data_IF_696045112260
#
_entry.id   IF_696045112260
#
_cell.length_a   1.000
_cell.length_b   1.000
_cell.length_c   1.000
_cell.angle_alpha   90.00
_cell.angle_beta   90.00
_cell.angle_gamma   90.00
#
_symmetry.space_group_name_H-M   'P 1'
#
loop_
_entity.id
_entity.type
_entity.pdbx_description
1 polymer ?
#
# COMPACT_ATOMS: atom_id res chain seq x y z
N UNK A 1 -22.35 23.66 38.78
CA UNK A 1 -22.16 24.05 36.99
C UNK A 1 -21.79 22.41 36.58
N UNK A 2 -22.85 21.39 36.22
CA UNK A 2 -22.53 20.13 36.16
C UNK A 2 -22.23 20.33 34.93
N UNK A 3 -20.61 19.75 34.43
CA UNK A 3 -20.17 19.53 32.94
C UNK A 3 -21.16 18.79 32.21
N UNK A 4 -21.49 18.72 31.60
CA UNK A 4 -22.39 17.63 30.18
C UNK A 4 -21.56 16.63 30.00
N UNK A 5 -22.21 14.99 30.69
CA UNK A 5 -21.28 13.75 30.41
C UNK A 5 -21.31 14.06 28.83
N UNK A 6 -20.13 13.83 28.68
CA UNK A 6 -19.53 13.48 26.75
C UNK A 6 -20.90 12.11 26.68
N UNK A 7 -21.37 12.11 26.13
CA UNK A 7 -22.57 10.57 25.57
C UNK A 7 -20.89 9.81 24.45
N UNK A 8 -20.52 9.02 24.99
CA UNK A 8 -19.77 8.52 24.00
C UNK A 8 -20.18 8.16 23.03
N UNK A 9 -19.91 8.96 21.72
CA UNK A 9 -20.50 8.49 20.52
C UNK A 9 -20.18 7.30 19.99
N UNK A 10 -20.60 6.50 20.40
CA UNK A 10 -20.49 4.87 19.97
C UNK A 10 -20.67 5.24 18.25
N UNK A 11 -19.99 4.93 17.06
CA UNK A 11 -19.94 5.15 16.02
C UNK A 11 -21.12 4.10 15.38
N UNK A 12 -21.84 3.42 15.10
CA UNK A 12 -22.79 2.35 14.55
C UNK A 12 -21.71 2.10 13.68
N UNK A 13 -21.61 0.39 14.12
CA UNK A 13 -20.27 -0.65 12.97
C UNK A 13 -21.49 -1.58 13.10
N UNK A 14 -21.56 -2.20 11.59
CA UNK A 14 -22.20 -3.51 11.49
C UNK A 14 -21.25 -4.71 11.24
N UNK A 15 -20.10 -4.53 12.56
CA UNK A 15 -19.33 -5.28 13.14
C UNK A 15 -19.63 -5.39 14.67
N UNK A 16 -20.13 -6.64 15.51
CA UNK A 16 -20.37 -7.02 16.62
C UNK A 16 -18.92 -7.23 17.29
N UNK A 17 -18.74 -6.16 18.70
CA UNK A 17 -17.73 -6.90 19.80
C UNK A 17 -17.76 -8.58 19.97
N UNK A 18 -17.33 -9.12 19.61
CA UNK A 18 -17.43 -10.69 20.15
C UNK A 18 -16.60 -10.35 21.85
N UNK A 19 -17.21 -10.26 23.08
CA UNK A 19 -17.05 -9.58 24.14
C UNK A 19 -16.19 -11.72 24.95
N UNK A 20 -17.14 -12.89 24.23
CA UNK A 20 -16.80 -13.75 25.08
C UNK A 20 -16.36 -15.42 24.08
N UNK A 21 -15.31 -14.96 23.73
CA UNK A 21 -14.33 -16.20 22.81
C UNK A 21 -13.48 -16.26 23.84
N UNK A 22 -13.21 -17.43 24.43
CA UNK A 22 -11.96 -17.28 25.48
C UNK A 22 -10.76 -18.11 24.56
N UNK A 23 -10.39 -17.64 23.42
CA UNK A 23 -9.79 -17.90 22.65
C UNK A 23 -8.88 -17.22 21.94
N UNK A 24 -8.30 -15.82 22.66
CA UNK A 24 -7.25 -14.98 22.14
C UNK A 24 -6.42 -15.63 22.01
N UNK A 25 -5.75 -15.27 20.55
CA UNK A 25 -4.67 -16.52 20.20
C UNK A 25 -3.33 -15.91 20.37
N UNK A 26 -3.35 -15.12 22.14
CA UNK A 26 -2.09 -14.75 22.47
C UNK A 26 -0.97 -15.85 22.65
N UNK A 27 -1.45 -17.50 22.46
CA UNK A 27 0.20 -17.84 22.93
C UNK A 27 1.19 -18.22 22.29
N UNK A 28 1.06 -17.73 21.23
CA UNK A 28 2.18 -17.96 20.17
C UNK A 28 2.63 -16.41 19.14
N UNK A 29 3.48 -16.07 19.53
CA UNK A 29 3.99 -14.62 19.11
C UNK A 29 4.46 -14.46 18.14
N UNK A 30 5.38 -15.55 17.67
CA UNK A 30 6.16 -16.17 16.46
C UNK A 30 5.38 -15.45 15.08
N UNK A 31 4.00 -15.17 14.82
CA UNK A 31 3.18 -14.84 13.83
C UNK A 31 2.55 -13.56 14.10
N UNK A 32 1.93 -12.95 13.06
CA UNK A 32 1.21 -11.68 13.65
C UNK A 32 -0.18 -11.68 13.54
N UNK A 33 -1.17 -11.73 14.47
CA UNK A 33 -2.32 -11.40 14.33
C UNK A 33 -2.92 -10.66 14.04
N UNK A 34 -4.06 -10.82 13.06
CA UNK A 34 -4.74 -9.70 12.42
C UNK A 34 -5.61 -9.39 13.16
N UNK A 35 -6.58 -7.86 12.99
CA UNK A 35 -7.30 -7.45 13.58
C UNK A 35 -8.17 -6.70 12.95
N UNK A 36 -9.10 -6.45 12.85
CA UNK A 36 -10.11 -6.12 11.48
C UNK A 36 -10.81 -5.08 12.46
N UNK A 37 -10.79 -3.75 12.33
CA UNK A 37 -11.49 -2.63 12.88
C UNK A 37 -10.78 -2.49 14.47
N UNK A 38 -9.65 -2.78 14.85
CA UNK A 38 -9.00 -2.87 16.16
C UNK A 38 -9.72 -4.22 17.00
N UNK A 39 -10.61 -5.18 16.20
CA UNK A 39 -11.38 -6.10 17.14
C UNK A 39 -10.30 -7.27 16.63
N UNK A 40 -10.71 -8.40 16.96
CA UNK A 40 -9.95 -10.08 17.23
C UNK A 40 -11.22 -11.06 16.44
N UNK A 41 -10.90 -11.06 15.25
CA UNK A 41 -12.17 -11.79 14.94
C UNK A 41 -13.77 -11.50 14.95
N UNK A 42 -14.12 -10.06 14.50
CA UNK A 42 -15.21 -9.47 14.78
C UNK A 42 -16.44 -10.75 14.09
N UNK A 43 -17.41 -9.81 14.49
CA UNK A 43 -19.03 -10.73 13.53
C UNK A 43 -19.53 -10.10 12.70
N UNK A 44 -19.95 -10.50 11.54
CA UNK A 44 -20.87 -9.82 10.31
C UNK A 44 -22.07 -10.55 9.94
N UNK A 45 -22.96 -10.25 10.20
CA UNK A 45 -23.74 -10.49 9.61
C UNK A 45 -25.05 -10.40 8.47
N UNK A 46 -25.36 -11.56 7.47
CA UNK A 46 -25.52 -11.55 6.41
C UNK A 46 -26.74 -12.41 5.79
N UNK A 47 -27.72 -11.72 5.34
CA UNK A 47 -28.75 -12.54 4.49
C UNK A 47 -28.71 -13.80 3.70
N UNK A 48 -28.57 -14.84 3.72
CA UNK A 48 -28.66 -15.89 2.34
C UNK A 48 -29.08 -15.22 1.08
N UNK A 49 -27.94 -14.92 0.18
CA UNK A 49 -27.91 -13.87 -1.25
C UNK A 49 -27.63 -12.36 -0.70
N UNK A 50 -27.59 -11.87 -0.04
CA UNK A 50 -27.23 -10.42 0.52
C UNK A 50 -26.01 -10.17 0.19
N UNK A 51 -25.48 -8.94 -0.23
CA UNK A 51 -24.19 -8.38 -1.18
C UNK A 51 -24.14 -7.39 0.47
N UNK A 52 -22.66 -7.69 1.25
CA UNK A 52 -22.24 -6.31 2.05
C UNK A 52 -20.91 -6.22 1.07
N UNK A 53 -20.49 -4.69 0.81
CA UNK A 53 -19.54 -4.39 0.59
C UNK A 53 -19.33 -3.86 1.22
N UNK A 54 -17.54 -3.99 1.39
CA UNK A 54 -16.37 -4.15 2.54
C UNK A 54 -15.50 -3.39 1.63
N UNK A 55 -14.78 -2.16 2.61
CA UNK A 55 -14.09 -1.58 2.14
C UNK A 55 -12.84 -1.72 2.85
N UNK A 56 -11.82 -2.90 2.36
CA UNK A 56 -10.37 -4.20 3.01
C UNK A 56 -9.42 -1.97 2.58
N UNK A 57 -8.65 -2.08 3.93
CA UNK A 57 -7.70 -1.01 4.22
C UNK A 57 -6.33 -1.92 4.72
N UNK A 58 -5.30 -2.82 3.96
CA UNK A 58 -4.14 -3.21 4.46
C UNK A 58 -3.61 -2.16 5.25
N UNK A 59 -3.50 -1.99 6.61
CA UNK A 59 -3.08 -1.22 8.06
C UNK A 59 -1.96 -2.22 8.27
N UNK A 60 -1.72 -3.33 7.97
CA UNK A 60 -0.19 -4.28 8.78
C UNK A 60 1.02 -3.47 7.98
N UNK A 61 1.57 -3.19 9.34
CA UNK A 61 3.03 -2.47 8.82
C UNK A 61 4.28 -2.82 7.41
N UNK A 62 3.93 -4.48 7.30
CA UNK A 62 4.68 -4.97 7.05
C UNK A 62 4.46 -6.08 5.81
N UNK A 63 3.23 -6.59 5.73
CA UNK A 63 2.81 -7.77 5.59
C UNK A 63 1.72 -7.98 4.56
N UNK A 64 1.67 -7.88 3.23
CA UNK A 64 0.62 -8.52 2.04
C UNK A 64 -0.39 -9.56 2.49
N UNK A 65 -1.76 -8.98 3.11
CA UNK A 65 -2.83 -9.96 2.86
C UNK A 65 -3.39 -10.04 1.30
N UNK A 66 -3.91 -11.80 1.94
CA UNK A 66 -4.26 -12.43 0.62
C UNK A 66 -6.10 -12.86 1.60
N UNK A 67 -7.07 -12.00 0.79
CA UNK A 67 -8.12 -11.98 1.44
C UNK A 67 -8.59 -13.99 0.53
N UNK A 68 -9.49 -14.40 1.63
CA UNK A 68 -10.08 -15.76 0.75
C UNK A 68 -11.66 -15.80 1.65
N UNK A 69 -12.23 -16.31 1.03
CA UNK A 69 -13.67 -17.13 1.54
C UNK A 69 -13.54 -18.34 2.68
N UNK A 70 -14.24 -19.09 3.49
CA UNK A 70 -13.32 -20.46 3.99
C UNK A 70 -13.82 -21.01 2.74
N UNK A 71 -12.90 -22.21 2.71
CA UNK A 71 -12.47 -23.02 1.59
C UNK A 71 -13.56 -24.17 1.67
N UNK A 72 -14.08 -24.43 0.04
CA UNK A 72 -15.30 -24.86 -0.51
C UNK A 72 -16.85 -24.40 0.40
N UNK A 73 -16.74 -23.39 0.58
CA UNK A 73 -17.76 -22.43 1.15
C UNK A 73 -18.61 -21.95 -0.35
N UNK A 74 -20.07 -21.81 -0.17
CA UNK A 74 -21.18 -21.17 -0.94
C UNK A 74 -20.72 -19.53 -1.04
N UNK A 75 -20.02 -18.94 -0.47
CA UNK A 75 -19.31 -17.71 -0.69
C UNK A 75 -18.40 -17.26 -1.04
N UNK A 76 -18.58 -15.96 -2.19
CA UNK A 76 -18.11 -14.92 -2.98
C UNK A 76 -17.37 -13.73 -2.68
N UNK A 77 -16.44 -13.97 -3.37
CA UNK A 77 -15.53 -12.05 -3.31
C UNK A 77 -15.52 -11.97 -4.77
N UNK A 78 -16.16 -10.39 -4.95
CA UNK A 78 -16.33 -9.75 -6.09
C UNK A 78 -15.63 -8.60 -5.96
N UNK A 79 -14.72 -8.03 -6.62
CA UNK A 79 -13.76 -7.20 -6.29
C UNK A 79 -14.16 -5.84 -6.75
N UNK A 80 -14.78 -4.96 -6.84
CA UNK A 80 -15.68 -3.72 -7.49
C UNK A 80 -14.61 -2.50 -7.72
N UNK A 81 -13.24 -2.13 -7.03
CA UNK A 81 -12.46 -1.27 -6.94
C UNK A 81 -11.13 -1.59 -6.30
N UNK A 82 -9.80 -1.22 -6.56
CA UNK A 82 -8.32 -1.44 -5.98
C UNK A 82 -8.18 -0.13 -5.64
N UNK A 83 -7.49 0.39 -4.62
CA UNK A 83 -7.20 1.34 -4.29
C UNK A 83 -8.38 2.40 -4.43
N UNK A 84 -9.39 2.61 -4.64
CA UNK A 84 -10.53 3.51 -4.73
C UNK A 84 -10.71 3.61 -5.97
N UNK A 85 -9.91 2.96 -6.93
CA UNK A 85 -10.25 3.43 -8.12
C UNK A 85 -11.28 2.02 -8.76
N UNK A 86 -12.54 1.77 -9.53
CA UNK A 86 -13.60 1.34 -9.88
C UNK A 86 -13.03 0.79 -10.75
N UNK A 87 -12.92 -0.90 -10.98
CA UNK A 87 -13.10 -1.52 -12.49
C UNK A 87 -13.95 -1.07 -13.45
N UNK A 88 -13.94 -1.92 -14.35
CA UNK A 88 -15.32 -1.80 -15.46
C UNK A 88 -16.35 -2.46 -15.21
N UNK A 89 -16.17 -3.26 -14.57
CA UNK A 89 -17.05 -3.84 -13.78
C UNK A 89 -16.78 -5.31 -12.63
N UNK A 90 -17.48 -5.92 -11.49
CA UNK A 90 -17.23 -6.44 -11.13
C UNK A 90 -16.21 -7.67 -11.12
N UNK A 91 -15.30 -7.87 -10.75
CA UNK A 91 -14.61 -9.26 -10.75
C UNK A 91 -14.55 -9.82 -9.47
N UNK A 92 -14.95 -11.41 -9.98
CA UNK A 92 -14.99 -12.41 -9.18
C UNK A 92 -13.47 -12.81 -9.31
N UNK A 93 -13.08 -13.06 -7.39
CA UNK A 93 -12.06 -13.73 -7.29
C UNK A 93 -11.74 -14.82 -6.53
N UNK A 94 -10.77 -15.72 -6.77
CA UNK A 94 -10.76 -16.65 -5.38
C UNK A 94 -9.79 -16.32 -4.36
N UNK A 95 -9.02 -14.98 -4.58
CA UNK A 95 -7.84 -14.68 -3.49
C UNK A 95 -8.40 -13.36 -3.92
N UNK A 96 -7.95 -12.54 -2.92
CA UNK A 96 -7.50 -11.00 -3.32
C UNK A 96 -6.46 -10.68 -2.43
N UNK A 97 -5.34 -9.93 -3.32
CA UNK A 97 -4.09 -9.99 -2.84
C UNK A 97 -3.84 -8.18 -2.77
N UNK A 98 -3.52 -7.62 -1.45
CA UNK A 98 -4.00 -6.45 -0.82
C UNK A 98 -2.40 -6.53 -0.33
N UNK A 99 -1.36 -5.49 -0.45
CA UNK A 99 -0.44 -5.09 0.14
C UNK A 99 -0.46 -4.09 0.98
N UNK A 100 0.34 -3.90 2.22
CA UNK A 100 0.51 -2.97 2.89
C UNK A 100 -0.19 -1.21 2.36
N UNK A 101 -0.45 -0.91 2.62
CA UNK A 101 -1.19 0.86 2.29
C UNK A 101 -1.84 0.54 0.94
N UNK A 102 -2.10 -0.48 0.32
CA UNK A 102 -3.27 -0.95 -0.61
C UNK A 102 -4.51 -1.02 0.07
N UNK A 103 -5.73 -0.87 -1.23
CA UNK A 103 -7.32 -0.76 -0.80
C UNK A 103 -7.54 -1.85 -1.43
N UNK A 104 -8.88 -2.84 -1.10
CA UNK A 104 -9.74 -3.20 -2.27
C UNK A 104 -11.30 -3.07 -1.36
N UNK A 105 -12.26 -2.55 -2.69
CA UNK A 105 -13.63 -2.52 -2.17
C UNK A 105 -14.08 -4.24 -2.69
N UNK A 106 -15.00 -4.68 -1.91
CA UNK A 106 -15.17 -6.29 -1.94
C UNK A 106 -16.75 -6.34 -1.65
N UNK A 107 -17.50 -6.79 -2.86
CA UNK A 107 -18.79 -7.31 -2.30
C UNK A 107 -18.83 -8.93 -2.25
N UNK A 108 -19.42 -9.25 -0.43
CA UNK A 108 -19.86 -10.54 -0.29
C UNK A 108 -20.66 -10.82 -0.50
N UNK A 109 -20.75 -12.44 -0.67
CA UNK A 109 -22.32 -12.53 -0.51
C UNK A 109 -22.35 -14.26 -0.11
N UNK A 110 -22.76 -14.91 0.54
CA UNK A 110 -23.05 -16.63 0.53
C UNK A 110 -24.35 -16.82 0.10
N UNK A 111 -24.70 -17.93 -0.30
CA UNK A 111 -25.76 -18.48 -0.97
C UNK A 111 -26.17 -19.92 0.19
N UNK A 112 -25.43 -19.86 1.23
CA UNK A 112 -25.80 -21.07 1.98
C UNK A 112 -26.01 -20.10 3.78
N UNK A 113 -26.99 -20.83 4.32
CA UNK A 113 -27.30 -20.91 5.71
C UNK A 113 -26.13 -21.11 6.52
N UNK A 114 -24.99 -20.66 7.48
CA UNK A 114 -24.35 -21.17 8.04
C UNK A 114 -23.26 -20.06 8.97
N UNK A 115 -22.18 -20.20 9.49
CA UNK A 115 -21.03 -20.05 9.70
C UNK A 115 -20.41 -20.52 8.97
N UNK A 116 -19.54 -19.12 8.05
CA UNK A 116 -18.61 -19.37 7.69
C UNK A 116 -17.40 -18.28 7.88
N UNK A 117 -16.46 -17.94 6.96
CA UNK A 117 -15.15 -16.71 7.86
C UNK A 117 -14.73 -16.02 6.69
N UNK A 118 -14.69 -14.99 6.23
CA UNK A 118 -13.35 -14.34 5.84
C UNK A 118 -12.07 -14.65 6.61
N UNK A 119 -10.99 -15.21 5.23
CA UNK A 119 -9.63 -15.73 6.03
C UNK A 119 -8.80 -14.64 5.52
N UNK A 120 -7.46 -14.82 5.95
CA UNK A 120 -6.25 -14.63 5.44
C UNK A 120 -5.91 -16.09 5.16
N UNK A 121 -5.23 -16.14 3.85
CA UNK A 121 -4.60 -17.18 3.11
C UNK A 121 -2.61 -17.07 3.05
N UNK A 122 -2.43 -18.23 3.19
CA UNK A 122 -0.70 -17.96 2.90
C UNK A 122 -0.50 -19.43 1.74
N UNK A 123 -1.22 -20.06 1.32
CA UNK A 123 -0.86 -21.42 0.45
C UNK A 123 0.14 -21.61 -0.13
N UNK A 124 0.87 -22.95 -0.31
CA UNK A 124 2.16 -22.91 -0.88
C UNK A 124 1.99 -23.03 -2.37
N UNK A 125 0.95 -23.20 -2.78
CA UNK A 125 0.53 -22.62 -4.42
C UNK A 125 1.11 -21.73 -5.12
N UNK A 126 1.21 -20.26 -4.23
CA UNK A 126 1.19 -19.13 -3.99
C UNK A 126 2.77 -18.80 -3.90
N UNK A 127 3.54 -19.40 -3.39
CA UNK A 127 4.53 -19.59 -2.82
C UNK A 127 5.54 -18.92 -3.86
N UNK A 128 5.20 -19.41 -5.46
CA UNK A 128 6.11 -18.77 -6.44
C UNK A 128 5.72 -17.82 -6.65
N UNK A 129 4.60 -16.96 -6.58
CA UNK A 129 4.28 -15.45 -6.43
C UNK A 129 4.78 -14.53 -5.62
N UNK A 130 3.83 -14.85 -4.13
CA UNK A 130 4.01 -13.92 -2.99
C UNK A 130 5.30 -14.16 -1.87
N UNK A 131 6.33 -15.62 -2.77
CA UNK A 131 7.15 -15.58 -1.43
C UNK A 131 6.65 -16.72 -0.39
N UNK A 132 7.71 -16.67 0.61
CA UNK A 132 6.79 -17.63 2.11
C UNK A 132 6.68 -17.06 2.99
N UNK A 133 5.61 -17.32 3.76
CA UNK A 133 4.80 -17.03 4.84
C UNK A 133 5.55 -16.28 5.43
N UNK A 134 7.24 -16.28 6.13
CA UNK A 134 7.59 -15.59 6.34
C UNK A 134 8.63 -14.16 6.16
N UNK A 135 8.04 -14.46 4.79
CA UNK A 135 8.37 -12.98 3.91
C UNK A 135 7.47 -11.66 3.62
N UNK A 136 6.89 -11.16 4.62
CA UNK A 136 5.95 -10.75 4.67
C UNK A 136 4.65 -10.61 3.85
N UNK A 137 4.41 -12.35 4.34
CA UNK A 137 3.09 -12.78 3.98
C UNK A 137 2.16 -12.66 5.48
N UNK A 138 0.71 -12.21 5.45
CA UNK A 138 0.02 -12.80 6.74
C UNK A 138 -0.32 -14.02 7.05
N UNK A 139 -0.05 -15.08 7.72
CA UNK A 139 -0.42 -16.50 7.67
C UNK A 139 -1.82 -16.46 7.84
N UNK A 140 -1.97 -17.82 7.73
CA UNK A 140 -3.50 -18.41 6.90
C UNK A 140 -4.16 -18.03 8.70
N UNK A 141 -5.07 -17.19 8.83
CA UNK A 141 -5.69 -17.08 9.81
C UNK A 141 -7.57 -16.77 9.50
N UNK A 142 -8.35 -17.03 10.42
CA UNK A 142 -9.90 -16.29 10.14
C UNK A 142 -10.01 -14.90 10.87
N UNK A 143 -10.29 -13.90 10.32
CA UNK A 143 -10.24 -12.62 10.43
C UNK A 143 -12.05 -11.87 10.46
N UNK A 144 -12.52 -12.74 9.97
CA UNK A 144 -13.66 -12.43 10.17
C UNK A 144 -14.97 -13.14 10.71
N UNK A 145 -16.32 -13.25 11.18
CA UNK A 145 -16.80 -14.78 11.53
C UNK A 145 -18.25 -14.11 10.66
N UNK A 146 -18.35 -14.90 9.60
CA UNK A 146 -19.74 -14.79 8.90
C UNK A 146 -20.67 -15.52 9.72
N UNK A 147 -21.99 -14.92 10.14
CA UNK A 147 -23.41 -15.61 10.47
C UNK A 147 -24.45 -15.12 9.33
N UNK A 148 -24.41 -16.42 8.39
CA UNK A 148 -25.45 -16.42 7.40
C UNK A 148 -27.05 -16.89 7.87
N UNK A 149 -27.81 -16.09 8.02
CA UNK A 149 -29.19 -16.24 8.20
C UNK A 149 -30.47 -16.17 6.93
N UNK A 150 -31.65 -16.71 7.02
CA UNK A 150 -32.46 -16.60 6.25
C UNK A 150 -33.01 -15.39 6.11
N UNK A 151 -33.20 -14.23 7.47
CA UNK A 151 -34.06 -13.09 7.59
C UNK A 151 -32.71 -12.46 8.45
N UNK A 152 -31.54 -11.68 8.26
CA UNK A 152 -30.45 -10.88 8.30
C UNK A 152 -31.17 -10.31 10.19
N UNK A 153 -30.32 -10.60 10.65
CA UNK A 153 -31.18 -10.37 12.03
C UNK A 153 -31.16 -8.98 12.39
N UNK A 154 -32.63 -8.63 11.93
CA UNK A 154 -32.89 -7.57 12.12
C UNK A 154 -33.90 -8.01 13.11
N UNK A 155 -33.58 -7.48 14.59
CA UNK A 155 -34.54 -7.50 15.78
C UNK A 155 -35.79 -6.74 15.68
N UNK A 156 -36.92 -7.11 14.86
CA UNK A 156 -37.86 -6.96 14.68
C UNK A 156 -39.22 -8.14 15.33
N UNK A 157 -39.45 -7.73 17.15
CA UNK A 157 -40.70 -8.44 17.01
C UNK A 157 -41.99 -7.72 16.56
N UNK A 158 -42.08 -7.41 14.98
CA UNK A 158 -43.41 -7.35 14.46
C UNK A 158 -43.52 -8.79 13.97
N UNK A 159 -44.55 -9.40 14.41
CA UNK A 159 -45.69 -10.59 13.71
C UNK A 159 -46.46 -9.64 12.82
N UNK A 160 -46.11 -9.93 11.65
CA UNK A 160 -46.72 -9.30 10.57
C UNK A 160 -46.68 -9.88 9.51
N UNK A 161 -47.39 -10.73 9.12
CA UNK A 161 -47.71 -11.40 7.78
C UNK A 161 -47.74 -10.56 6.38
N UNK A 162 -46.48 -10.29 5.95
CA UNK A 162 -46.10 -9.99 4.62
C UNK A 162 -45.36 -10.75 3.60
N UNK A 163 -45.17 -11.35 2.33
CA UNK A 163 -44.23 -12.40 1.58
C UNK A 163 -43.79 -10.77 1.03
N UNK A 164 -42.92 -10.40 2.19
CA UNK A 164 -41.67 -9.29 1.12
C UNK A 164 -40.73 -10.25 0.74
N UNK A 165 -41.65 -9.88 -0.81
CA UNK A 165 -40.02 -10.97 -1.74
C UNK A 165 -38.94 -10.38 -1.44
N UNK A 166 -37.88 -11.09 -0.81
CA UNK A 166 -36.73 -10.82 -0.66
C UNK A 166 -35.90 -10.18 -1.54
N UNK A 167 -35.74 -8.77 -1.69
CA UNK A 167 -34.79 -8.16 -2.77
C UNK A 167 -33.55 -8.94 -2.99
N UNK A 168 -33.81 -9.58 -4.47
CA UNK A 168 -33.17 -10.36 -5.13
C UNK A 168 -31.57 -9.28 -5.06
N UNK A 169 -30.75 -9.44 -4.48
CA UNK A 169 -29.02 -8.45 -4.53
C UNK A 169 -29.12 -8.79 -5.72
N UNK A 170 -28.30 -7.62 -6.78
CA UNK A 170 -27.32 -7.88 -7.52
C UNK A 170 -26.10 -7.33 -8.08
N UNK A 171 -25.03 -7.27 -7.93
CA UNK A 171 -24.12 -6.45 -8.28
C UNK A 171 -24.34 -5.67 -10.21
N UNK A 172 -24.22 -4.55 -10.08
CA UNK A 172 -24.66 -3.85 -11.52
C UNK A 172 -23.49 -4.87 -12.45
N UNK A 173 -23.76 -4.76 -13.70
CA UNK A 173 -23.13 -5.16 -14.93
C UNK A 173 -21.95 -3.98 -15.08
N UNK A 174 -22.07 -2.67 -14.71
CA UNK A 174 -20.92 -1.39 -14.68
C UNK A 174 -21.10 -0.81 -13.63
N UNK A 175 -19.52 -0.39 -13.50
CA UNK A 175 -19.38 0.31 -12.27
C UNK A 175 -19.11 1.90 -12.82
N UNK A 176 -18.65 2.78 -11.55
CA UNK A 176 -18.94 4.11 -12.18
C UNK A 176 -17.32 3.85 -12.73
N UNK A 177 -17.59 5.32 -13.93
CA UNK A 177 -16.20 5.89 -14.64
C UNK A 177 -15.15 6.36 -14.00
N UNK A 178 -13.88 5.84 -14.07
CA UNK A 178 -12.90 6.83 -13.91
C UNK A 178 -13.07 8.30 -14.18
N UNK A 179 -12.86 9.01 -13.54
CA UNK A 179 -12.24 10.60 -13.31
C UNK A 179 -11.48 10.85 -14.75
N UNK A 180 -11.72 12.14 -15.12
CA UNK A 180 -11.46 12.37 -16.52
C UNK A 180 -9.31 12.62 -16.49
N UNK A 181 -8.93 13.03 -15.49
CA UNK A 181 -7.51 13.03 -15.13
C UNK A 181 -6.88 11.52 -15.20
N UNK A 182 -7.66 10.79 -14.96
CA UNK A 182 -7.68 9.40 -15.61
C UNK A 182 -7.32 8.55 -16.55
N UNK A 183 -7.38 9.41 -17.85
CA UNK A 183 -7.64 8.38 -19.16
C UNK A 183 -6.90 7.69 -19.50
N UNK A 184 -7.12 7.22 -20.63
CA UNK A 184 -6.22 5.49 -20.41
C UNK A 184 -4.85 6.47 -21.50
N UNK A 185 -3.80 6.12 -20.84
CA UNK A 185 -2.72 6.76 -21.25
C UNK A 185 -1.60 5.51 -22.32
N UNK A 186 -2.43 4.38 -22.60
CA UNK A 186 -1.87 3.50 -23.48
C UNK A 186 -2.58 4.09 -24.79
N UNK A 187 -3.40 4.00 -24.74
CA UNK A 187 -4.03 4.01 -26.42
C UNK A 187 -4.17 2.83 -27.21
N UNK A 188 -4.26 2.63 -28.44
CA UNK A 188 -4.21 1.76 -29.19
C UNK A 188 -2.78 1.57 -29.72
N UNK A 189 -2.33 0.30 -30.07
CA UNK A 189 -1.00 0.10 -30.99
C UNK A 189 -0.44 1.32 -31.69
N UNK A 190 -1.70 1.61 -32.84
CA UNK A 190 -1.67 2.93 -33.19
C UNK A 190 -1.51 4.12 -32.83
N UNK A 191 -2.07 4.39 -31.95
CA UNK A 191 -2.29 5.93 -31.02
C UNK A 191 -1.74 5.78 -29.59
N UNK A 192 -0.82 4.85 -29.23
CA UNK A 192 -0.04 4.50 -28.26
C UNK A 192 0.89 5.79 -28.04
N UNK A 193 0.92 6.77 -26.77
CA UNK A 193 1.58 8.09 -26.98
C UNK A 193 3.20 7.87 -26.66
N UNK A 194 3.65 8.34 -27.89
CA UNK A 194 5.18 8.65 -27.33
C UNK A 194 5.93 9.31 -26.25
N UNK A 195 6.49 8.69 -25.60
CA UNK A 195 7.07 9.39 -24.56
C UNK A 195 8.09 9.90 -24.66
N UNK A 196 8.75 11.24 -24.18
CA UNK A 196 10.09 11.84 -24.42
C UNK A 196 11.07 11.31 -23.79
N UNK A 197 12.29 11.08 -23.79
CA UNK A 197 13.43 10.16 -22.91
C UNK A 197 13.41 11.45 -21.60
N UNK A 198 12.97 13.08 -21.65
CA UNK A 198 13.05 13.44 -20.89
C UNK A 198 11.89 13.00 -19.71
N UNK A 199 11.10 12.50 -19.95
CA UNK A 199 9.93 12.43 -19.28
C UNK A 199 10.41 10.83 -19.01
N UNK A 200 11.09 10.04 -18.88
CA UNK A 200 11.05 8.44 -18.47
C UNK A 200 12.05 8.36 -17.48
N UNK A 201 11.88 7.46 -16.63
CA UNK A 201 12.30 7.12 -14.94
C UNK A 201 12.36 6.18 -14.31
N UNK A 202 13.84 5.33 -13.88
CA UNK A 202 13.86 4.16 -13.86
C UNK A 202 14.11 4.44 -12.27
N UNK A 203 12.84 3.83 -11.61
CA UNK A 203 12.83 3.93 -9.71
C UNK A 203 13.09 2.61 -9.51
N UNK A 204 13.90 2.35 -9.01
CA UNK A 204 14.80 1.25 -8.40
C UNK A 204 14.49 1.53 -6.72
N UNK A 205 14.05 -0.24 -6.28
CA UNK A 205 14.01 0.07 -4.72
C UNK A 205 15.42 -0.88 -4.42
N UNK A 206 16.06 -0.42 -3.80
CA UNK A 206 17.47 -1.30 -3.53
C UNK A 206 17.61 -1.42 -2.25
N UNK A 207 18.19 -2.60 -2.04
CA UNK A 207 18.48 -2.90 -0.91
C UNK A 207 20.23 -3.25 -0.96
N UNK A 208 20.90 -3.24 0.12
CA UNK A 208 22.51 -3.30 0.42
C UNK A 208 23.22 -3.29 1.31
N UNK A 209 24.20 -3.18 1.46
CA UNK A 209 25.03 -3.20 3.27
C UNK A 209 26.19 -1.91 3.11
N UNK A 210 25.41 -1.45 4.37
CA UNK A 210 26.43 -0.27 4.76
C UNK A 210 26.79 -0.54 6.43
N UNK A 211 27.02 -0.70 6.85
CA UNK A 211 27.32 -1.30 8.45
C UNK A 211 25.89 -2.10 8.66
N UNK A 212 25.13 -2.41 8.13
CA UNK A 212 23.86 -3.21 8.61
C UNK A 212 23.44 -3.07 6.88
N UNK A 213 22.34 -3.48 7.00
CA UNK A 213 20.84 -3.73 5.88
C UNK A 213 20.49 -2.13 5.87
N UNK A 214 20.90 -1.82 4.57
CA UNK A 214 20.24 -0.50 3.67
C UNK A 214 19.59 -0.51 2.78
N UNK A 215 18.02 0.49 2.99
CA UNK A 215 17.01 0.37 1.87
C UNK A 215 17.02 1.94 1.71
N UNK A 216 16.91 1.91 0.55
CA UNK A 216 16.95 3.30 -0.40
C UNK A 216 16.16 3.13 -2.04
N UNK A 217 16.22 4.04 -2.63
CA UNK A 217 15.75 4.07 -3.93
C UNK A 217 16.92 5.07 -4.87
N UNK A 218 17.13 4.05 -5.75
CA UNK A 218 18.34 4.50 -6.67
C UNK A 218 19.76 4.13 -6.30
N UNK A 219 19.93 3.23 -5.57
CA UNK A 219 21.15 3.07 -4.46
C UNK A 219 21.57 3.84 -3.74
N UNK A 220 20.53 4.89 -3.29
CA UNK A 220 20.78 6.09 -2.08
C UNK A 220 19.44 6.25 -0.99
N UNK A 221 19.88 6.77 0.05
CA UNK A 221 18.86 6.82 1.32
C UNK A 221 18.26 8.19 1.23
N UNK A 222 17.07 7.81 1.93
CA UNK A 222 16.17 9.09 1.66
C UNK A 222 17.01 10.61 2.20
N UNK A 223 17.16 11.40 1.13
CA UNK A 223 17.56 12.72 1.53
C UNK A 223 16.27 13.40 1.56
N UNK A 224 15.93 13.80 3.25
CA UNK A 224 14.44 15.04 2.58
C UNK A 224 14.74 16.50 2.42
N UNK A 225 16.07 17.17 2.33
CA UNK A 225 16.56 18.26 1.84
C UNK A 225 16.60 18.24 0.21
N UNK A 226 16.56 17.74 -0.29
CA UNK A 226 17.30 17.27 -2.18
C UNK A 226 16.43 16.13 -2.45
N UNK A 227 16.23 16.37 -3.66
CA UNK A 227 15.23 15.49 -4.63
C UNK A 227 16.05 15.85 -6.14
N UNK A 228 16.44 14.05 -6.55
CA UNK A 228 17.32 13.95 -7.66
C UNK A 228 16.64 13.69 -8.76
N UNK A 229 14.93 13.51 -8.60
CA UNK A 229 14.30 13.48 -10.12
C UNK A 229 13.24 14.96 -10.01
N UNK A 230 12.95 15.46 -11.20
CA UNK A 230 11.97 16.81 -11.23
C UNK A 230 11.35 16.60 -13.04
N UNK A 231 9.77 16.86 -12.82
CA UNK A 231 9.17 16.15 -14.00
C UNK A 231 7.86 17.30 -13.90
N UNK A 232 7.58 18.07 -15.08
CA UNK A 232 6.99 19.27 -15.40
C UNK A 232 5.82 18.55 -15.01
N UNK A 233 4.32 19.44 -14.95
CA UNK A 233 3.54 19.31 -15.09
C UNK A 233 2.92 18.73 -16.44
N UNK A 234 1.50 18.51 -15.91
CA UNK A 234 0.98 18.45 -17.74
C UNK A 234 1.49 17.89 -18.06
N UNK A 235 2.96 17.07 -18.21
CA UNK A 235 3.76 16.28 -19.53
C UNK A 235 3.43 14.53 -18.93
N UNK A 236 3.23 13.98 -20.11
CA UNK A 236 2.59 12.20 -19.21
C UNK A 236 4.13 11.52 -19.05
N UNK A 237 4.33 11.19 -18.17
CA UNK A 237 5.33 10.17 -17.37
C UNK A 237 5.78 9.29 -17.34
N UNK A 238 6.13 8.42 -17.77
CA UNK A 238 6.40 6.85 -17.46
C UNK A 238 7.59 6.46 -16.89
N UNK A 239 7.44 5.61 -15.66
CA UNK A 239 8.14 5.39 -14.56
C UNK A 239 8.35 3.62 -14.69
N UNK A 240 9.62 3.17 -14.93
CA UNK A 240 9.87 1.70 -14.92
C UNK A 240 10.12 1.34 -13.29
N UNK A 241 9.17 0.80 -13.11
CA UNK A 241 9.69 0.34 -11.51
C UNK A 241 10.30 -0.89 -10.97
N UNK A 242 11.31 -1.10 -10.01
CA UNK A 242 12.20 -2.18 -10.23
C UNK A 242 12.41 -2.55 -8.93
N UNK A 243 13.11 -3.71 -8.37
CA UNK A 243 13.62 -3.99 -6.98
C UNK A 243 15.28 -4.67 -7.94
N UNK A 244 16.08 -4.05 -7.03
CA UNK A 244 17.38 -4.43 -6.89
C UNK A 244 17.67 -5.23 -5.44
N UNK A 245 18.63 -6.55 -4.83
CA UNK A 245 19.23 -6.60 -3.78
C UNK A 245 20.69 -6.98 -4.27
N UNK A 246 21.70 -5.61 -4.19
CA UNK A 246 22.73 -5.48 -4.12
C UNK A 246 23.75 -6.96 -3.16
N UNK A 247 22.90 -7.33 -2.29
CA UNK A 247 23.84 -8.30 -1.50
C UNK A 247 23.68 -9.63 -1.21
N UNK A 248 22.90 -10.31 -2.33
CA UNK A 248 22.37 -11.25 -3.02
C UNK A 248 22.01 -11.28 -4.25
N UNK A 249 22.11 -11.84 -5.75
CA UNK A 249 21.17 -12.16 -6.61
C UNK A 249 19.68 -12.74 -6.38
N UNK A 250 18.57 -12.08 -6.27
CA UNK A 250 17.58 -12.79 -6.04
C UNK A 250 17.05 -13.81 -6.47
N UNK A 251 17.27 -15.19 -6.00
CA UNK A 251 16.90 -16.60 -6.40
C UNK A 251 15.32 -16.56 -6.66
N UNK A 252 14.76 -16.60 -7.29
CA UNK A 252 13.31 -16.77 -7.27
C UNK A 252 12.98 -18.22 -7.57
N UNK A 253 13.54 -19.01 -6.84
CA UNK A 253 12.92 -21.13 -6.73
C UNK A 253 12.62 -20.73 -5.54
N UNK A 254 11.18 -20.70 -5.49
CA UNK A 254 10.25 -20.60 -4.29
C UNK A 254 9.34 -22.45 -4.60
N UNK A 255 10.34 -23.30 -5.30
CA UNK A 255 9.59 -24.44 -5.53
C UNK A 255 9.77 -25.40 -4.39
N UNK A 256 9.24 -25.50 -3.41
CA UNK A 256 8.87 -26.18 -2.19
C UNK A 256 8.20 -27.51 -2.73
N UNK A 257 9.01 -28.86 -3.31
CA UNK A 257 8.34 -29.97 -3.42
C UNK A 257 7.41 -30.85 -2.51
N UNK A 258 6.49 -30.88 -2.70
CA UNK A 258 5.60 -30.99 -1.51
C UNK A 258 5.65 -32.89 -1.21
N UNK A 259 6.27 -33.82 -2.25
CA UNK A 259 7.02 -35.19 -1.91
C UNK A 259 7.74 -35.46 -1.47
N UNK A 260 8.68 -34.57 -0.52
CA UNK A 260 9.63 -34.93 0.15
C UNK A 260 9.53 -35.08 1.91
N UNK A 261 9.72 -36.08 2.14
CA UNK A 261 9.72 -36.22 3.41
C UNK A 261 10.46 -34.89 4.53
N UNK A 262 9.93 -34.77 5.93
CA UNK A 262 9.74 -33.44 6.40
C UNK A 262 10.97 -32.90 7.09
N UNK A 263 12.05 -33.91 7.35
CA UNK A 263 13.28 -33.58 8.15
C UNK A 263 14.37 -33.00 7.43
N UNK A 264 14.46 -33.76 5.97
CA UNK A 264 15.47 -32.87 5.08
C UNK A 264 14.89 -31.74 4.49
N UNK A 265 13.60 -31.63 4.50
CA UNK A 265 13.12 -30.53 3.84
C UNK A 265 13.86 -28.74 4.43
N UNK A 266 14.46 -29.08 5.62
CA UNK A 266 14.67 -28.03 5.91
C UNK A 266 16.02 -27.01 5.82
N UNK A 267 16.77 -27.07 5.31
CA UNK A 267 18.72 -26.45 4.82
C UNK A 267 18.66 -25.85 3.87
N UNK A 268 18.36 -26.61 2.28
CA UNK A 268 19.18 -26.19 1.42
C UNK A 268 17.97 -25.73 0.08
N UNK A 269 16.80 -26.05 0.01
CA UNK A 269 15.89 -25.41 -1.08
C UNK A 269 14.98 -24.10 -0.33
N UNK A 270 14.43 -24.26 0.79
CA UNK A 270 14.18 -23.11 1.46
C UNK A 270 14.55 -21.88 1.94
N UNK A 271 15.98 -22.02 1.63
CA UNK A 271 17.21 -20.63 2.04
C UNK A 271 17.05 -19.82 0.79
N UNK A 272 17.26 -19.98 -0.22
CA UNK A 272 17.52 -20.00 -1.30
C UNK A 272 16.01 -19.20 -2.28
N UNK A 273 14.65 -19.45 -1.58
CA UNK A 273 13.77 -18.56 -2.13
C UNK A 273 13.30 -17.24 -1.27
N UNK A 274 13.95 -16.47 -1.69
CA UNK A 274 14.19 -14.69 -0.97
C UNK A 274 12.89 -14.10 -2.31
N UNK A 275 11.96 -13.46 -1.46
CA UNK A 275 10.99 -12.90 -2.01
C UNK A 275 11.47 -11.40 -1.82
N UNK A 276 11.37 -10.55 -2.93
CA UNK A 276 11.74 -8.69 -2.41
C UNK A 276 10.60 -8.35 -2.89
N UNK A 277 9.65 -8.65 -1.30
CA UNK A 277 8.31 -7.55 -0.82
C UNK A 277 8.86 -5.74 -0.78
N UNK A 278 8.42 -5.59 -2.00
CA UNK A 278 8.51 -3.90 -1.91
C UNK A 278 7.18 -3.09 -2.64
N UNK A 279 6.09 -2.99 -1.64
CA UNK A 279 4.94 -2.32 -2.25
C UNK A 279 5.30 -1.03 -2.57
N UNK A 280 5.37 -0.26 -3.66
CA UNK A 280 5.47 0.86 -4.54
C UNK A 280 4.33 1.50 -4.17
N UNK A 281 4.60 2.78 -3.37
CA UNK A 281 3.34 3.93 -3.03
C UNK A 281 3.61 4.89 -3.95
N UNK A 282 2.99 5.80 -4.48
CA UNK A 282 3.45 7.32 -4.71
C UNK A 282 2.07 7.89 -4.34
N UNK A 283 2.68 9.29 -3.57
CA UNK A 283 1.99 10.31 -3.00
C UNK A 283 0.95 11.30 -4.21
N UNK A 284 0.02 11.99 -4.19
CA UNK A 284 -0.90 12.53 -4.73
C UNK A 284 -1.35 11.74 -6.00
N UNK A 285 -0.89 10.94 -6.64
CA UNK A 285 -1.93 10.32 -7.75
C UNK A 285 -1.97 8.81 -7.97
N UNK A 286 -2.85 8.71 -8.88
CA UNK A 286 -2.83 7.56 -9.30
C UNK A 286 -1.58 7.15 -10.63
N UNK A 287 -1.55 6.05 -10.79
CA UNK A 287 -1.04 5.50 -12.24
C UNK A 287 -1.56 4.53 -13.29
N UNK A 288 -1.28 4.21 -14.32
CA UNK A 288 -1.82 3.30 -14.80
C UNK A 288 -0.14 2.10 -15.18
N UNK A 289 -0.84 1.01 -14.78
CA UNK A 289 0.36 -0.05 -15.14
C UNK A 289 0.33 -0.06 -17.00
N UNK A 290 1.10 0.47 -17.56
CA UNK A 290 1.78 -0.05 -19.20
C UNK A 290 2.42 -0.74 -19.88
N UNK A 291 3.05 -1.48 -18.92
CA UNK A 291 3.84 -2.98 -19.07
C UNK A 291 4.06 -3.67 -17.96
N UNK A 292 4.62 -4.89 -18.45
CA UNK A 292 5.68 -5.53 -17.16
C UNK A 292 5.79 -6.96 -17.63
N UNK A 293 7.12 -7.10 -16.75
CA UNK A 293 7.48 -8.64 -17.08
C UNK A 293 6.59 -9.53 -16.79
N UNK A 294 6.93 -10.50 -17.62
CA UNK A 294 6.17 -12.26 -17.63
C UNK A 294 6.15 -12.88 -16.42
N UNK A 295 7.26 -12.72 -15.69
CA UNK A 295 7.26 -13.12 -14.48
C UNK A 295 6.75 -12.35 -12.86
N UNK A 296 6.34 -11.10 -13.56
CA UNK A 296 6.16 -10.52 -12.52
C UNK A 296 4.72 -11.30 -12.00
N UNK A 297 3.72 -10.97 -12.29
CA UNK A 297 2.61 -11.75 -12.43
C UNK A 297 1.69 -13.03 -13.28
N UNK A 298 2.83 -14.06 -13.25
CA UNK A 298 2.44 -15.41 -14.27
C UNK A 298 1.06 -16.00 -14.14
N UNK A 299 0.60 -15.63 -12.84
CA UNK A 299 -0.90 -16.45 -13.08
C UNK A 299 -2.37 -15.16 -12.70
N UNK A 300 -1.77 -14.10 -12.95
CA UNK A 300 -3.01 -12.99 -12.79
C UNK A 300 -3.40 -12.89 -11.41
N UNK A 301 -3.21 -12.96 -10.87
CA UNK A 301 -3.66 -12.81 -9.51
C UNK A 301 -3.49 -11.27 -8.85
N UNK A 302 -2.65 -10.54 -9.00
CA UNK A 302 -2.21 -9.78 -8.36
C UNK A 302 -3.14 -7.90 -9.23
N UNK A 303 -2.51 -8.29 -10.51
CA UNK A 303 -2.99 -6.61 -11.27
C UNK A 303 -2.78 -7.06 -12.80
N UNK A 304 -3.15 -6.07 -13.91
CA UNK A 304 -2.98 -6.38 -15.45
C UNK A 304 -2.77 -4.95 -15.59
N UNK A 305 -2.16 -5.00 -16.58
CA UNK A 305 -1.81 -3.72 -17.42
C UNK A 305 -2.78 -3.39 -18.16
N UNK A 306 -3.24 -1.62 -17.61
CA UNK A 306 -4.15 -0.94 -18.05
C UNK A 306 -4.72 -0.96 -16.91
N UNK A 307 -4.87 -1.86 -15.74
CA UNK A 307 -5.36 -0.64 -14.49
C UNK A 307 -4.25 -0.04 -13.87
N UNK A 308 -4.99 1.02 -12.99
CA UNK A 308 -4.95 2.26 -12.41
C UNK A 308 -4.82 1.70 -10.51
N UNK A 309 -3.68 1.95 -10.22
CA UNK A 309 -3.21 1.96 -9.13
C UNK A 309 -2.57 3.37 -8.29
N UNK A 310 -2.63 3.64 -6.71
CA UNK A 310 -1.33 4.25 -6.28
C UNK A 310 -1.14 3.13 -5.36
N UNK A 311 -0.59 2.20 -5.01
CA UNK A 311 0.00 1.28 -4.85
C UNK A 311 -0.10 0.08 -4.84
N UNK A 312 1.41 -0.46 -5.64
CA UNK A 312 1.35 -1.62 -6.54
C UNK A 312 2.33 -2.63 -5.73
N UNK A 313 2.11 -3.92 -5.55
CA UNK A 313 3.04 -4.94 -5.19
C UNK A 313 4.22 -5.23 -5.99
N UNK A 314 5.35 -4.75 -5.51
CA UNK A 314 6.38 -5.33 -6.71
C UNK A 314 7.14 -6.62 -5.44
N UNK A 315 7.43 -7.75 -6.45
CA UNK A 315 8.08 -9.17 -5.69
C UNK A 315 9.34 -9.65 -6.48
N UNK A 316 8.84 -9.32 -7.92
CA UNK A 316 9.86 -9.59 -8.75
C UNK A 316 9.11 -9.17 -10.20
N UNK A 317 10.23 -8.43 -11.37
CA UNK A 317 10.23 -7.94 -12.25
C UNK A 317 10.30 -6.47 -12.70
N UNK A 318 10.30 -6.05 -13.55
CA UNK A 318 10.13 -4.76 -13.49
C UNK A 318 8.47 -4.87 -13.79
N UNK A 319 8.02 -3.25 -13.83
CA UNK A 319 6.31 -3.19 -14.00
C UNK A 319 6.97 -1.55 -14.88
N UNK A 320 6.20 -1.28 -15.52
CA UNK A 320 5.88 0.40 -16.20
C UNK A 320 4.78 0.93 -15.74
N UNK A 321 4.99 2.00 -15.48
CA UNK A 321 3.59 2.67 -15.00
C UNK A 321 3.87 4.02 -16.02
N UNK A 322 2.16 4.78 -16.01
CA UNK A 322 2.07 6.01 -17.14
C UNK A 322 1.36 6.70 -16.01
N UNK A 323 1.51 8.12 -15.89
CA UNK A 323 0.61 9.30 -14.84
C UNK A 323 0.93 10.29 -15.80
N UNK A 324 -0.14 11.16 -15.79
CA UNK A 324 -0.05 13.08 -15.77
C UNK A 324 -0.10 13.23 -14.44
N UNK A 325 1.01 14.15 -13.95
CA UNK A 325 1.11 14.79 -12.99
C UNK A 325 0.30 16.34 -13.15
N UNK A 326 -0.67 16.26 -12.03
CA UNK A 326 -1.36 17.45 -12.38
C UNK A 326 -0.91 19.39 -11.60
N UNK A 327 -1.62 20.15 -11.63
CA UNK A 327 -1.63 21.36 -11.34
C UNK A 327 -1.61 21.28 -9.45
N UNK A 328 -2.16 20.25 -8.88
CA UNK A 328 -2.44 20.42 -7.36
C UNK A 328 -0.63 19.40 -6.45
N UNK A 329 -0.44 18.42 -7.95
CA UNK A 329 0.66 18.13 -7.25
C UNK A 329 2.05 19.29 -6.98
N UNK A 330 2.11 19.96 -7.94
CA UNK A 330 3.15 21.39 -7.87
C UNK A 330 3.79 21.27 -6.84
N UNK A 331 5.23 20.67 -6.73
CA UNK A 331 5.93 20.73 -5.19
C UNK A 331 6.29 19.67 -5.23
N UNK A 332 7.18 19.19 -4.08
CA UNK A 332 7.45 18.19 -3.49
C UNK A 332 6.32 16.61 -3.44
N UNK A 333 6.55 15.64 -4.08
CA UNK A 333 5.78 14.75 -3.31
C UNK A 333 6.49 13.87 -3.15
N UNK A 334 5.94 12.52 -2.32
CA UNK A 334 6.69 11.01 -1.99
C UNK A 334 6.78 10.04 -2.08
N UNK A 335 7.71 9.39 -3.27
CA UNK A 335 7.52 7.66 -3.95
C UNK A 335 8.57 7.13 -2.42
N UNK A 336 7.25 5.96 -2.24
CA UNK A 336 8.28 5.15 -1.08
C UNK A 336 7.56 3.66 -1.60
N UNK A 337 8.56 3.03 -0.47
CA UNK A 337 8.24 1.30 -0.15
C UNK A 337 7.02 1.49 1.52
N UNK A 338 6.02 0.67 0.69
CA UNK A 338 4.85 0.66 1.72
C UNK A 338 4.80 -0.04 3.03
N UNK A 339 6.11 -0.59 2.97
CA UNK A 339 6.97 -1.66 4.67
C UNK A 339 7.26 -0.60 5.31
N UNK A 340 6.56 -0.08 6.50
CA UNK A 340 6.99 0.53 7.65
C UNK A 340 8.47 0.74 7.75
N UNK A 341 9.33 -0.94 7.86
CA UNK A 341 10.32 -0.48 8.10
C UNK A 341 11.43 -0.28 7.24
N UNK A 342 10.91 -0.24 6.03
CA UNK A 342 11.79 -0.22 4.99
C UNK A 342 11.43 1.25 4.05
N UNK A 343 10.61 2.55 4.46
CA UNK A 343 10.36 3.21 4.24
C UNK A 343 11.21 4.56 5.27
N UNK A 344 11.37 4.03 6.55
CA UNK A 344 11.72 4.75 8.08
C UNK A 344 13.17 4.22 8.12
N UNK A 345 13.44 3.33 7.04
CA UNK A 345 15.25 3.06 7.02
C UNK A 345 15.40 3.70 5.87
N UNK A 346 14.62 4.24 4.90
CA UNK A 346 15.12 5.47 3.77
C UNK A 346 15.04 4.75 2.77
N UNK A 347 13.76 3.75 2.46
CA UNK A 347 13.65 3.15 0.91
C UNK A 347 12.38 4.57 0.32
N UNK A 348 12.60 5.53 0.10
CA UNK A 348 11.92 6.80 -0.35
C UNK A 348 12.96 7.52 -0.81
N UNK A 349 11.78 8.63 -1.76
CA UNK A 349 12.36 9.35 -2.91
C UNK A 349 11.89 10.49 -3.06
N UNK A 350 11.95 11.93 -2.45
CA UNK A 350 11.21 13.51 -2.65
C UNK A 350 11.18 12.89 -4.63
N UNK A 351 10.40 13.54 -5.30
CA UNK A 351 10.21 14.22 -6.38
C UNK A 351 9.75 15.12 -6.67
N UNK A 352 10.51 15.88 -6.66
CA UNK A 352 10.03 17.40 -7.50
C UNK A 352 8.95 17.76 -8.92
N UNK A 353 7.61 18.12 -8.85
CA UNK A 353 6.87 18.62 -9.67
C UNK A 353 7.13 20.15 -9.70
N UNK A 354 7.40 20.45 -11.26
CA UNK A 354 7.40 22.09 -11.49
C UNK A 354 6.23 22.18 -12.57
N UNK A 355 6.07 23.52 -12.92
CA UNK A 355 5.57 24.49 -13.49
C UNK A 355 6.08 25.14 -14.66
N UNK A 356 6.33 24.91 -15.76
CA UNK A 356 7.85 25.51 -16.71
C UNK A 356 6.95 26.88 -17.35
N UNK A 357 6.02 27.41 -16.86
CA UNK A 357 5.25 28.23 -17.18
C UNK A 357 5.68 29.30 -15.79
N UNK A 358 6.29 28.98 -14.49
CA UNK A 358 6.94 29.65 -13.56
C UNK A 358 7.96 29.67 -13.08
N UNK A 359 9.03 28.41 -13.94
CA UNK A 359 10.53 28.96 -13.43
C UNK A 359 10.85 30.17 -14.03
N UNK A 360 11.69 30.80 -13.16
CA UNK A 360 12.01 31.77 -13.61
C UNK A 360 13.26 31.57 -14.71
N UNK A 361 13.24 32.29 -15.97
CA UNK A 361 14.36 31.98 -16.96
C UNK A 361 15.79 31.99 -16.64
N UNK A 362 16.81 31.01 -16.49
CA UNK A 362 17.74 30.83 -16.10
C UNK A 362 18.60 31.78 -17.00
N UNK A 363 18.09 32.52 -18.36
CA UNK A 363 18.73 33.28 -18.87
C UNK A 363 18.52 34.77 -18.86
N UNK A 364 17.97 35.31 -17.68
CA UNK A 364 17.87 36.59 -17.84
C UNK A 364 18.74 37.31 -16.76
N UNK A 365 19.88 36.77 -15.95
CA UNK A 365 20.35 37.31 -14.83
C UNK A 365 21.85 37.44 -15.26
N UNK A 366 22.03 37.20 -16.23
CA UNK A 366 23.92 37.83 -16.76
C UNK A 366 23.84 39.30 -17.75
N UNK A 367 23.08 40.09 -17.95
CA UNK A 367 23.30 41.09 -18.86
C UNK A 367 22.78 42.72 -17.74
N UNK A 368 23.73 42.75 -17.10
CA UNK A 368 23.42 44.18 -16.58
C UNK A 368 23.12 44.20 -15.17
N UNK A 369 24.48 44.25 -14.51
CA UNK A 369 24.81 45.90 -13.69
C UNK A 369 26.27 45.54 -13.08
N UNK A 370 26.87 45.93 -14.00
CA UNK A 370 28.40 46.91 -13.88
C UNK A 370 28.17 48.06 -13.56
N UNK A 371 28.19 48.88 -12.14
CA UNK A 371 28.30 50.07 -11.36
C UNK A 371 27.84 51.06 -11.52
N UNK A 372 27.02 51.39 -10.55
CA UNK A 372 27.64 52.95 -9.76
C UNK A 372 27.69 53.27 -8.28
N UNK A 373 28.42 53.02 -8.15
CA UNK A 373 28.71 53.69 -6.52
C UNK A 373 27.49 54.46 -6.04
N UNK A 374 27.20 54.93 -4.93
CA UNK A 374 27.22 55.49 -3.88
C UNK A 374 26.11 56.17 -2.49
N UNK A 375 26.80 55.96 -0.97
CA UNK A 375 25.81 55.79 -0.36
C UNK A 375 24.86 57.01 0.02
N UNK A 376 24.00 56.39 0.38
CA UNK A 376 23.34 57.22 2.11
C UNK A 376 23.20 56.46 3.52
N UNK A 377 23.87 57.52 4.48
CA UNK A 377 23.94 56.60 6.01
C UNK A 377 22.28 56.63 6.36
N UNK A 378 22.75 55.38 7.12
CA UNK A 378 21.55 56.26 8.81
C UNK A 378 21.94 55.15 9.32
N UNK A 379 23.20 56.22 11.01
CA UNK A 379 23.49 55.22 11.72
C UNK A 379 22.26 54.89 13.23
N UNK A 380 23.03 53.83 13.63
CA UNK A 380 22.70 53.47 14.61
C UNK A 380 23.98 53.53 15.76
N UNK A 381 24.66 54.30 16.26
CA UNK A 381 25.43 54.08 17.67
C UNK A 381 25.04 53.11 18.94
N UNK A 382 26.05 52.46 19.39
CA UNK A 382 25.79 52.58 20.92
C UNK A 382 25.15 51.35 21.47
N UNK A 383 25.82 49.76 22.32
CA UNK A 383 27.15 49.90 23.12
C UNK A 383 27.65 48.59 23.08
N UNK A 384 29.28 48.55 23.13
CA UNK A 384 29.66 47.60 23.61
C UNK A 384 29.74 47.19 25.12
N UNK A 385 29.62 46.00 25.73
CA UNK A 385 30.43 45.61 26.60
C UNK A 385 31.13 44.18 26.25
N UNK A 386 32.59 43.60 26.10
CA UNK A 386 33.26 42.33 26.66
C UNK A 386 32.98 42.16 27.48
N UNK A 387 32.85 40.69 27.85
CA UNK A 387 33.72 40.08 28.94
C UNK A 387 34.03 38.69 29.02
N UNK A 388 35.06 38.43 29.30
CA UNK A 388 35.92 36.96 28.93
C UNK A 388 35.43 36.17 29.20
N UNK A 389 36.18 34.67 29.15
CA UNK A 389 36.48 33.74 29.45
C UNK A 389 35.51 32.30 29.75
N UNK A 390 36.63 31.47 29.17
CA UNK A 390 36.94 30.25 29.49
C UNK A 390 36.31 28.86 30.02
N UNK A 391 35.91 28.29 29.11
CA UNK A 391 36.59 26.44 29.85
C UNK A 391 35.72 26.00 31.35
N UNK A 392 35.23 24.60 31.10
CA UNK A 392 35.62 23.44 30.58
C UNK A 392 34.96 22.19 31.27
N UNK A 393 35.58 20.95 30.07
CA UNK A 393 34.74 20.04 30.37
C UNK A 393 34.48 18.87 31.57
N UNK A 394 33.25 18.30 30.77
CA UNK A 394 33.29 16.69 31.64
C UNK A 394 34.39 16.39 31.85
N UNK A 395 34.68 15.37 33.07
CA UNK A 395 33.87 14.18 32.98
C UNK A 395 33.94 13.27 34.57
N UNK A 396 33.30 12.41 34.75
CA UNK A 396 33.06 10.85 35.87
C UNK A 396 33.35 11.08 37.24
N UNK A 397 32.50 10.44 37.54
CA UNK A 397 31.95 9.85 38.87
C UNK A 397 31.92 8.44 38.64
N UNK A 398 33.13 7.72 39.02
CA UNK A 398 32.89 6.03 39.37
C UNK A 398 33.29 6.07 40.77
N UNK A 399 31.78 5.11 41.34
CA UNK A 399 31.85 5.04 42.94
C UNK A 399 31.92 3.43 42.66
N UNK A 400 32.31 2.81 43.23
CA UNK A 400 32.16 1.47 43.97
C UNK A 400 32.90 1.63 45.11
N UNK A 401 32.07 1.69 46.47
CA UNK A 401 32.07 0.73 47.41
C UNK A 401 31.00 1.00 48.56
#
# INVERSE_FOLDING_TARGET
>A
MDTPDEEEQIWPTDLDIVEDDADVPLNDTSLPTVFVNGQYLPKLDLAVGEYKRLRFVNAISNNVAELVTTQNSNCTLDVLAMDGIYFDKPKSKDVVVIPPGGRADVAIMCTEIGKFYLETDCASSRNKLLGLVNQHRVPSQRIVKLKVSKDGDGDSDAEDDDESATEIMRLPSTLPKRPAYMEDTLGTPESRPIIEENYKYDFEFSVWMDKGITYGVNHEKLDASSYNYSMPVNELQQWELSIKDYRKPALWDCDLDESISSVDRRLSKSSNCRTMSHPFHMHSTHFQISDMDDITDPDGVMFKVGEWRDTLPLFRGGVQIRFTPREYMVGRIFAHCHIASHVDAGMAQLVNVYDSDTLPNEDETNAGEDSASEADSDADEDDDEEDESESDATEETEVEK
#
